data_IF_859139315112
#
_entry.id   IF_859139315112
#
_cell.length_a   1.000
_cell.length_b   1.000
_cell.length_c   1.000
_cell.angle_alpha   90.00
_cell.angle_beta   90.00
_cell.angle_gamma   90.00
#
_symmetry.space_group_name_H-M   'P 1'
#
loop_
_entity.id
_entity.type
_entity.pdbx_description
1 polymer ?
#
# COMPACT_ATOMS: atom_id res chain seq x y z
N UNK A 1 0.19 -6.27 -21.09
CA UNK A 1 0.93 -5.23 -20.33
C UNK A 1 -0.20 -5.24 -19.14
N UNK A 2 0.52 -5.04 -17.75
CA UNK A 2 -0.70 -5.14 -16.95
C UNK A 2 0.25 -5.74 -15.41
N UNK A 3 1.17 -6.36 -15.67
CA UNK A 3 1.72 -7.62 -15.09
C UNK A 3 1.83 -6.59 -13.40
N UNK A 4 2.42 -5.76 -13.45
CA UNK A 4 2.40 -5.45 -11.96
C UNK A 4 1.74 -5.19 -11.22
N UNK A 5 0.32 -4.78 -11.58
CA UNK A 5 -1.29 -4.57 -11.07
C UNK A 5 -2.26 -5.76 -10.94
N UNK A 6 -1.42 -6.64 -11.55
CA UNK A 6 -2.24 -8.07 -12.09
C UNK A 6 -1.80 -8.79 -10.06
N UNK A 7 -0.39 -9.00 -10.08
CA UNK A 7 0.68 -9.43 -8.77
C UNK A 7 0.20 -8.75 -7.81
N UNK A 8 -0.18 -7.38 -7.05
CA UNK A 8 -0.50 -6.84 -6.34
C UNK A 8 -1.76 -5.56 -6.04
N UNK A 9 -2.38 -6.35 -6.88
CA UNK A 9 -3.87 -5.16 -7.01
C UNK A 9 -4.44 -4.68 -5.58
N UNK A 10 -4.28 -4.74 -4.12
CA UNK A 10 -4.71 -4.74 -3.19
C UNK A 10 -4.15 -3.36 -2.92
N UNK A 11 -3.82 -2.45 -3.17
CA UNK A 11 -3.54 -1.74 -2.15
C UNK A 11 -2.59 -0.55 -3.74
N UNK A 12 -3.30 0.42 -4.06
CA UNK A 12 -2.84 1.32 -4.85
C UNK A 12 -2.63 3.00 -4.80
N UNK A 13 -1.28 3.20 -4.39
CA UNK A 13 -1.25 4.53 -4.44
C UNK A 13 -1.39 5.73 -5.62
N UNK A 14 -1.88 6.63 -5.35
CA UNK A 14 -2.77 7.66 -6.35
C UNK A 14 -2.03 9.12 -6.18
N UNK A 15 -1.42 10.08 -6.98
CA UNK A 15 -1.06 11.57 -6.99
C UNK A 15 -0.97 12.14 -8.19
N UNK A 16 -1.54 13.27 -8.23
CA UNK A 16 -1.04 14.50 -9.00
C UNK A 16 0.24 15.02 -9.01
N UNK A 17 0.61 15.71 -10.07
CA UNK A 17 2.13 16.47 -10.10
C UNK A 17 2.20 17.38 -11.21
N UNK A 18 2.59 18.54 -10.86
CA UNK A 18 2.65 19.43 -11.98
C UNK A 18 4.22 19.55 -12.34
N UNK A 19 4.27 20.71 -13.61
CA UNK A 19 5.57 21.47 -14.09
C UNK A 19 6.38 20.03 -14.33
N UNK A 20 5.50 18.64 -15.49
CA UNK A 20 6.55 17.78 -16.11
C UNK A 20 6.58 18.28 -17.11
N UNK A 21 6.00 18.94 -18.34
CA UNK A 21 5.75 19.43 -19.64
C UNK A 21 5.64 20.73 -19.31
N UNK A 22 5.68 21.04 -20.78
CA UNK A 22 5.65 23.05 -20.89
C UNK A 22 4.57 23.35 -21.26
N UNK A 23 3.43 21.90 -21.98
CA UNK A 23 1.95 22.40 -22.22
C UNK A 23 1.43 22.29 -20.50
N UNK A 24 1.89 22.31 -19.36
CA UNK A 24 1.30 22.24 -18.67
C UNK A 24 0.09 21.58 -18.19
N UNK A 25 0.11 20.22 -18.48
CA UNK A 25 -0.86 19.26 -18.44
C UNK A 25 -0.37 18.48 -16.76
N UNK A 26 -1.11 17.89 -15.87
CA UNK A 26 -0.99 17.38 -14.91
C UNK A 26 -0.69 16.32 -14.92
N UNK A 27 0.41 15.90 -14.55
CA UNK A 27 0.88 13.72 -14.77
C UNK A 27 -0.08 13.20 -13.08
N UNK A 28 -0.98 12.65 -13.72
CA UNK A 28 -1.59 11.87 -12.72
C UNK A 28 -1.36 10.21 -12.84
N UNK A 29 -0.56 9.81 -11.68
CA UNK A 29 0.04 8.19 -11.75
C UNK A 29 -0.72 7.50 -10.86
N UNK A 30 -1.05 6.46 -11.24
CA UNK A 30 -1.12 5.00 -10.19
C UNK A 30 -0.23 4.29 -9.72
N UNK A 31 0.24 3.80 -8.80
CA UNK A 31 1.65 2.95 -8.24
C UNK A 31 0.79 2.17 -7.26
N UNK A 32 1.66 0.79 -7.57
CA UNK A 32 1.33 -0.54 -6.45
C UNK A 32 2.84 -0.30 -5.24
N UNK A 33 2.39 -0.76 -4.34
CA UNK A 33 3.39 -1.29 -3.36
C UNK A 33 3.24 -2.81 -3.94
N UNK A 34 5.18 -2.99 -4.18
CA UNK A 34 5.65 -4.25 -4.73
C UNK A 34 6.11 -4.88 -3.14
N UNK A 35 6.39 -6.41 -3.51
CA UNK A 35 7.15 -7.15 -1.95
C UNK A 35 8.44 -7.30 -2.56
N UNK A 36 9.03 -6.68 -3.47
CA UNK A 36 10.57 -7.06 -4.03
C UNK A 36 11.82 -5.98 -3.05
N UNK A 37 11.35 -5.43 -2.23
CA UNK A 37 11.77 -4.45 -1.46
C UNK A 37 13.51 -4.17 -1.50
N UNK A 38 14.26 -4.19 -3.28
CA UNK A 38 15.42 -3.72 -2.96
C UNK A 38 15.91 -2.75 -4.24
N UNK A 39 16.45 -1.89 -4.48
CA UNK A 39 17.15 -0.80 -4.97
C UNK A 39 16.17 0.37 -5.98
N UNK A 40 14.74 0.54 -5.65
CA UNK A 40 14.74 1.69 -5.99
C UNK A 40 13.59 1.86 -4.79
N UNK A 41 14.00 3.03 -3.89
CA UNK A 41 12.99 3.70 -2.50
C UNK A 41 11.66 3.86 -3.49
N UNK A 42 11.29 3.24 -4.49
CA UNK A 42 9.61 3.81 -5.07
C UNK A 42 9.19 2.87 -5.61
N UNK A 43 7.68 2.91 -5.32
CA UNK A 43 6.60 1.75 -5.74
C UNK A 43 6.20 1.36 -7.10
N UNK A 44 5.62 0.70 -7.74
CA UNK A 44 5.84 0.38 -8.98
C UNK A 44 4.86 1.05 -9.71
N UNK A 45 5.25 2.12 -10.52
CA UNK A 45 4.29 2.82 -11.64
C UNK A 45 3.22 1.67 -12.63
N UNK A 46 1.68 1.86 -12.58
CA UNK A 46 1.06 0.73 -13.39
C UNK A 46 0.54 2.10 -14.42
N UNK A 47 -0.02 3.15 -13.96
CA UNK A 47 -0.51 3.57 -15.45
C UNK A 47 0.30 5.30 -14.83
N UNK A 48 0.41 6.17 -16.07
CA UNK A 48 0.39 7.37 -15.84
C UNK A 48 -0.75 7.66 -16.91
N UNK A 49 -1.46 8.87 -16.56
CA UNK A 49 -2.40 9.98 -17.16
C UNK A 49 -1.90 11.15 -17.55
N UNK A 50 -2.06 11.83 -18.08
CA UNK A 50 -1.43 13.77 -18.86
C UNK A 50 -2.76 14.16 -18.48
N UNK A 51 -3.29 15.07 -17.53
CA UNK A 51 -4.78 15.67 -17.60
C UNK A 51 -4.53 16.90 -17.66
N UNK A 52 -5.40 18.01 -18.27
CA UNK A 52 -5.66 19.13 -18.47
C UNK A 52 -5.63 20.11 -17.22
N UNK A 53 -6.23 19.14 -16.40
CA UNK A 53 -6.37 19.86 -15.17
C UNK A 53 -6.59 18.51 -13.67
N UNK A 54 -7.04 19.49 -12.46
CA UNK A 54 -7.35 18.07 -11.64
C UNK A 54 -8.86 18.42 -10.86
N UNK A 55 -10.02 18.60 -12.17
CA UNK A 55 -11.30 18.54 -11.83
C UNK A 55 -11.45 17.55 -12.35
N UNK A 56 -12.75 16.92 -11.40
CA UNK A 56 -13.72 15.59 -11.41
C UNK A 56 -13.59 14.76 -13.08
N UNK A 57 -14.38 15.81 -14.23
CA UNK A 57 -13.91 14.84 -15.16
C UNK A 57 -12.38 14.49 -15.77
N UNK A 58 -11.73 15.37 -15.92
CA UNK A 58 -10.07 14.61 -15.88
C UNK A 58 -9.70 13.58 -15.10
N UNK A 59 -10.15 13.85 -13.57
CA UNK A 59 -9.70 12.58 -12.58
C UNK A 59 -10.44 11.15 -13.30
N UNK A 60 -11.70 11.46 -13.28
CA UNK A 60 -12.38 10.18 -13.55
C UNK A 60 -12.35 9.60 -14.99
N UNK A 61 -11.73 9.99 -15.97
CA UNK A 61 -11.18 9.60 -17.09
C UNK A 61 -9.74 9.06 -17.14
N UNK A 62 -9.26 9.44 -15.90
CA UNK A 62 -8.32 9.00 -15.83
C UNK A 62 -8.13 7.37 -14.88
N UNK A 63 -9.14 7.31 -14.09
CA UNK A 63 -9.40 6.27 -13.37
C UNK A 63 -10.42 5.60 -14.13
N UNK A 64 -11.26 5.84 -15.05
CA UNK A 64 -11.87 4.96 -16.58
C UNK A 64 -10.70 4.20 -17.25
N UNK A 65 -9.86 5.22 -18.05
CA UNK A 65 -8.72 4.64 -18.67
C UNK A 65 -7.63 3.68 -17.52
N UNK A 66 -7.31 3.82 -16.50
CA UNK A 66 -7.13 2.69 -15.47
C UNK A 66 -7.85 1.52 -15.44
N UNK A 67 -9.18 1.15 -15.18
CA UNK A 67 -9.70 0.06 -14.85
C UNK A 67 -10.15 -0.73 -16.32
N UNK A 68 -9.91 -0.22 -17.37
CA UNK A 68 -9.80 -0.60 -18.85
C UNK A 68 -9.00 -0.78 -19.02
N UNK A 69 -7.75 -0.73 -18.65
CA UNK A 69 -6.24 -1.46 -19.00
C UNK A 69 -6.16 -2.70 -17.77
N UNK A 70 -6.85 -2.14 -16.54
CA UNK A 70 -6.53 -3.54 -15.72
C UNK A 70 -7.84 -3.78 -15.47
N UNK A 71 -8.01 -4.82 -16.17
CA UNK A 71 -9.54 -5.70 -15.40
C UNK A 71 -9.51 -6.16 -14.18
N UNK A 72 -8.73 -6.53 -13.48
CA UNK A 72 -8.72 -6.81 -11.67
C UNK A 72 -8.96 -5.85 -11.03
N UNK A 73 -9.55 -4.49 -11.04
CA UNK A 73 -8.80 -3.41 -10.64
C UNK A 73 -10.40 -3.77 -9.26
N UNK A 74 -11.34 -4.81 -9.65
CA UNK A 74 -12.31 -5.28 -8.38
C UNK A 74 -11.37 -5.52 -7.00
N UNK A 75 -10.48 -6.24 -7.54
CA UNK A 75 -9.54 -6.50 -6.28
C UNK A 75 -8.62 -5.62 -5.51
N UNK A 76 -9.18 -4.11 -6.19
CA UNK A 76 -8.74 -3.09 -4.94
C UNK A 76 -9.06 -2.54 -3.64
N UNK A 77 -8.90 -3.08 -2.60
CA UNK A 77 -8.95 -2.98 -1.47
C UNK A 77 -8.91 -1.53 -0.88
N UNK A 78 -7.95 -0.75 -1.34
CA UNK A 78 -7.67 0.53 -0.80
C UNK A 78 -7.06 1.34 -1.94
N UNK A 79 -7.13 2.22 -1.57
CA UNK A 79 -6.14 3.64 -2.31
C UNK A 79 -5.95 4.32 -1.56
N UNK A 80 -4.19 4.72 -1.77
CA UNK A 80 -3.34 5.58 -0.97
C UNK A 80 -3.40 7.23 -1.44
N UNK A 81 -4.04 8.29 -0.82
CA UNK A 81 -3.85 9.25 -1.38
C UNK A 81 -3.23 9.97 -0.56
N UNK A 82 -2.16 11.64 -1.73
CA UNK A 82 -1.48 12.41 -0.87
C UNK A 82 -2.48 13.26 -0.77
N UNK A 83 -1.95 14.36 -0.02
CA UNK A 83 -3.13 15.27 1.07
C UNK A 83 -3.35 16.33 -0.59
N UNK A 84 -2.74 16.75 -1.41
CA UNK A 84 -3.20 17.62 -2.26
C UNK A 84 -4.05 17.00 -3.09
N UNK A 85 -4.54 15.78 -3.11
CA UNK A 85 -5.59 15.35 -3.97
C UNK A 85 -7.09 15.47 -3.85
N UNK A 86 -7.40 16.92 -5.28
CA UNK A 86 -8.47 17.97 -4.70
C UNK A 86 -9.84 17.03 -4.82
N UNK A 87 -10.24 15.85 -5.28
CA UNK A 87 -11.05 15.07 -5.53
C UNK A 87 -10.69 13.64 -4.63
N UNK A 88 -10.99 13.42 -3.71
CA UNK A 88 -11.08 11.92 -2.62
C UNK A 88 -12.40 11.24 -3.18
N UNK A 89 -13.54 12.20 -3.29
CA UNK A 89 -14.72 11.70 -3.28
C UNK A 89 -15.04 10.99 -4.97
N UNK A 90 -14.23 11.31 -6.13
CA UNK A 90 -14.23 10.60 -7.11
C UNK A 90 -13.58 9.22 -7.06
N UNK A 91 -12.57 8.89 -6.20
CA UNK A 91 -12.04 7.68 -5.66
C UNK A 91 -13.28 7.11 -5.23
N UNK A 92 -14.09 7.28 -4.25
CA UNK A 92 -14.81 6.96 -3.54
C UNK A 92 -15.93 6.66 -4.32
N UNK A 93 -16.56 7.30 -5.28
CA UNK A 93 -17.77 7.01 -5.89
C UNK A 93 -17.13 6.29 -7.19
N UNK A 94 -15.95 6.10 -7.67
CA UNK A 94 -15.61 5.41 -8.90
C UNK A 94 -15.13 3.56 -8.04
N UNK A 95 -15.09 3.59 -6.86
CA UNK A 95 -14.44 2.01 -6.27
C UNK A 95 -15.09 2.66 -4.84
N UNK A 96 -16.80 2.28 -5.14
CA UNK A 96 -16.93 2.10 -3.60
C UNK A 96 -16.41 1.12 -2.65
N UNK A 97 -16.38 -0.32 -3.18
CA UNK A 97 -15.96 -1.30 -2.65
C UNK A 97 -14.33 -1.02 -1.99
N UNK A 98 -13.77 -0.05 -2.14
CA UNK A 98 -12.49 0.11 -2.02
C UNK A 98 -12.06 1.40 -0.96
N UNK A 99 -11.32 1.60 0.14
CA UNK A 99 -11.03 2.43 1.75
C UNK A 99 -10.40 3.41 0.87
N UNK A 100 -10.62 4.70 1.05
CA UNK A 100 -9.73 5.69 0.34
C UNK A 100 -9.12 6.44 1.54
N UNK A 101 -7.82 6.12 1.51
CA UNK A 101 -6.81 6.58 2.88
C UNK A 101 -5.98 7.78 2.56
N UNK A 102 -5.46 8.45 3.49
CA UNK A 102 -4.26 9.52 3.43
C UNK A 102 -3.33 9.03 3.69
N UNK A 103 -2.45 9.42 2.51
CA UNK A 103 -0.52 8.97 3.17
C UNK A 103 -0.30 9.72 4.44
N UNK A 104 0.55 8.49 5.38
CA UNK A 104 0.89 9.07 6.68
C UNK A 104 2.07 10.18 6.43
N UNK A 105 3.12 10.10 5.48
CA UNK A 105 3.36 11.46 5.28
C UNK A 105 3.09 12.57 5.35
N UNK A 106 1.75 12.60 3.67
CA UNK A 106 1.38 13.77 3.82
C UNK A 106 -0.09 14.48 4.78
N UNK A 107 0.16 13.56 5.78
CA UNK A 107 -1.05 13.72 7.14
C UNK A 107 0.45 14.48 8.10
N UNK A 108 1.46 14.14 8.24
CA UNK A 108 2.34 14.65 8.89
C UNK A 108 2.73 16.11 8.58
N UNK A 109 3.40 15.99 7.21
CA UNK A 109 3.25 17.75 6.64
C UNK A 109 2.27 18.22 6.86
N UNK A 110 0.93 17.76 6.51
CA UNK A 110 -0.07 18.80 6.70
C UNK A 110 -0.23 19.53 8.06
N UNK A 111 -0.06 18.16 9.19
CA UNK A 111 0.21 18.71 10.41
C UNK A 111 0.78 19.83 11.04
N UNK A 112 2.16 19.71 10.46
CA UNK A 112 3.57 20.93 10.65
C UNK A 112 2.60 22.00 9.45
N UNK A 113 2.25 21.41 8.75
CA UNK A 113 2.40 23.25 8.45
C UNK A 113 1.30 23.97 8.65
N UNK A 114 -0.03 22.88 9.14
CA UNK A 114 -0.91 23.47 9.70
C UNK A 114 -0.83 24.05 11.47
N UNK A 115 -0.28 23.49 12.01
CA UNK A 115 0.50 23.84 13.43
C UNK A 115 1.34 24.70 13.52
N UNK A 116 2.24 25.13 12.57
CA UNK A 116 2.96 26.32 12.21
C UNK A 116 2.19 27.60 12.09
N UNK A 117 0.82 27.63 12.18
CA UNK A 117 0.29 28.81 11.88
C UNK A 117 0.15 29.66 13.45
N UNK A 118 -0.01 31.20 13.26
CA UNK A 118 -0.09 31.79 14.00
C UNK A 118 -0.82 31.83 15.47
N UNK A 119 -2.26 30.89 15.18
CA UNK A 119 -3.22 31.04 15.71
C UNK A 119 -2.93 29.77 17.26
N UNK A 120 -1.90 28.83 16.58
CA UNK A 120 -1.36 28.04 17.45
C UNK A 120 -0.08 27.86 18.18
N UNK A 121 0.58 29.48 18.14
CA UNK A 121 1.37 30.55 18.89
C UNK A 121 2.73 30.17 17.73
N UNK A 122 2.32 29.88 16.23
CA UNK A 122 3.33 29.53 15.48
C UNK A 122 4.72 28.77 15.73
N UNK A 123 5.59 28.69 15.29
CA UNK A 123 7.17 27.54 15.36
C UNK A 123 7.26 27.49 16.46
N UNK A 124 7.11 28.06 17.72
CA UNK A 124 6.90 27.69 19.01
C UNK A 124 6.18 27.10 20.09
N UNK A 125 4.91 27.39 19.69
CA UNK A 125 3.54 27.10 20.55
C UNK A 125 3.20 25.42 20.55
N UNK A 126 3.61 24.54 19.68
CA UNK A 126 3.52 23.28 19.73
C UNK A 126 4.83 22.50 19.52
N UNK A 127 4.28 21.20 20.08
CA UNK A 127 5.62 20.14 20.18
C UNK A 127 4.99 19.39 18.55
N UNK A 128 5.74 20.43 17.86
CA UNK A 128 4.90 18.91 16.76
C UNK A 128 5.78 17.80 16.41
N UNK A 129 6.62 17.78 16.88
CA UNK A 129 7.35 16.45 16.58
C UNK A 129 6.83 15.25 17.15
N UNK A 130 6.30 15.74 19.20
CA UNK A 130 5.23 14.82 19.87
C UNK A 130 3.97 14.30 19.32
N UNK A 131 3.62 15.37 18.22
CA UNK A 131 2.11 15.05 17.47
C UNK A 131 2.23 13.92 16.62
N UNK A 132 3.47 13.88 15.40
CA UNK A 132 4.38 13.23 14.94
C UNK A 132 4.89 11.64 15.47
N UNK A 133 5.27 11.70 16.85
CA UNK A 133 5.68 10.47 17.19
C UNK A 133 4.34 9.69 17.43
N UNK A 134 3.47 10.81 18.00
CA UNK A 134 2.05 9.96 18.21
C UNK A 134 1.38 9.27 16.90
N UNK A 135 1.32 9.54 15.83
CA UNK A 135 1.20 8.99 15.01
C UNK A 135 1.82 8.07 13.96
N UNK A 136 3.24 8.34 13.77
CA UNK A 136 4.10 7.23 14.38
C UNK A 136 3.96 5.78 15.03
N UNK A 137 3.54 6.06 16.26
CA UNK A 137 2.99 4.86 17.33
C UNK A 137 1.88 4.61 16.70
N UNK A 138 0.71 4.68 16.38
CA UNK A 138 -0.24 4.27 16.10
C UNK A 138 -0.21 3.76 14.70
N UNK A 139 0.05 4.28 13.97
CA UNK A 139 0.44 3.14 12.09
C UNK A 139 1.35 2.12 12.59
N UNK A 140 2.41 2.31 13.51
CA UNK A 140 3.19 0.79 13.67
C UNK A 140 2.70 -0.03 15.06
N UNK A 141 1.12 0.73 15.32
CA UNK A 141 1.00 -0.66 16.72
C UNK A 141 0.67 -1.74 15.90
N UNK A 142 1.13 -2.41 16.95
CA UNK A 142 0.96 -4.19 16.88
C UNK A 142 -0.19 -4.60 16.95
N UNK A 143 -1.15 -4.50 18.20
CA UNK A 143 -2.19 -4.55 18.73
C UNK A 143 -2.97 -3.46 18.96
N UNK A 144 -4.09 -3.55 19.20
CA UNK A 144 -5.40 -2.62 19.81
C UNK A 144 -4.56 -1.64 21.16
N UNK A 145 -3.86 -2.13 21.79
CA UNK A 145 -3.85 -1.80 22.95
C UNK A 145 -2.69 -0.41 22.75
N UNK A 146 -1.53 -0.82 22.07
CA UNK A 146 -0.72 0.21 21.27
C UNK A 146 -1.15 1.15 20.91
N UNK A 147 -2.18 0.71 19.68
CA UNK A 147 -3.16 1.45 18.84
C UNK A 147 -3.94 2.58 20.21
N UNK A 148 -4.01 2.26 20.76
CA UNK A 148 -5.25 3.07 21.48
C UNK A 148 -4.20 4.10 22.39
N UNK A 149 -2.92 3.85 22.91
CA UNK A 149 -2.07 3.94 23.60
C UNK A 149 -1.69 5.36 22.68
N UNK A 150 -1.21 5.14 21.87
CA UNK A 150 -0.29 5.93 20.30
C UNK A 150 -1.90 7.55 20.14
N UNK A 151 -3.07 6.47 19.84
CA UNK A 151 -4.24 7.56 20.36
C UNK A 151 -4.00 8.45 21.14
N UNK A 152 -4.06 7.86 22.37
CA UNK A 152 -4.43 8.39 23.54
C UNK A 152 -3.02 9.86 23.64
N UNK A 153 -1.85 9.43 23.53
CA UNK A 153 -0.96 10.35 23.57
C UNK A 153 -0.78 11.48 22.28
N UNK A 154 -1.14 11.25 21.34
CA UNK A 154 -2.08 12.51 20.22
C UNK A 154 -2.91 13.27 21.34
N UNK A 155 -3.84 12.60 21.99
CA UNK A 155 -4.90 13.87 22.86
C UNK A 155 -4.32 14.52 24.16
N UNK A 156 -3.08 13.68 24.33
CA UNK A 156 -2.72 14.56 25.73
C UNK A 156 -1.58 15.42 25.47
N UNK A 157 -0.83 15.44 24.06
CA UNK A 157 -0.55 16.54 23.86
C UNK A 157 -1.22 17.82 23.59
N UNK A 158 -1.37 18.75 24.90
CA UNK A 158 -2.53 19.62 24.47
C UNK A 158 -2.66 20.53 23.43
N UNK A 159 -3.27 21.51 23.34
CA UNK A 159 -4.16 22.24 22.05
C UNK A 159 -4.81 21.05 20.73
N UNK A 160 -4.81 19.87 21.36
CA UNK A 160 -5.41 19.23 20.10
C UNK A 160 -7.56 19.13 19.80
N UNK A 161 -8.08 20.15 20.50
CA UNK A 161 -9.43 20.16 20.36
C UNK A 161 -9.50 19.92 18.87
N UNK A 162 -8.72 20.73 17.61
CA UNK A 162 -8.60 21.08 16.17
C UNK A 162 -8.35 19.24 16.26
N UNK A 163 -7.27 18.59 16.25
CA UNK A 163 -7.89 17.24 15.68
C UNK A 163 -8.91 16.52 15.94
N UNK A 164 -9.85 16.34 16.83
CA UNK A 164 -10.70 16.15 16.81
C UNK A 164 -12.07 16.61 15.98
N UNK A 165 -12.12 18.05 15.74
CA UNK A 165 -12.76 19.20 14.92
C UNK A 165 -12.39 18.37 13.39
N UNK A 166 -11.50 18.41 12.81
CA UNK A 166 -11.06 18.09 11.44
C UNK A 166 -11.42 16.20 11.33
N UNK A 167 -11.21 15.59 11.95
CA UNK A 167 -11.82 14.25 11.89
C UNK A 167 -13.61 14.18 11.93
N UNK A 168 -13.95 15.34 12.72
CA UNK A 168 -15.40 14.90 13.42
C UNK A 168 -16.44 16.03 12.45
N UNK A 169 -15.69 17.36 12.20
CA UNK A 169 -16.38 18.06 11.13
C UNK A 169 -15.96 18.63 9.83
N UNK A 170 -16.60 17.64 9.06
CA UNK A 170 -16.69 18.13 7.53
C UNK A 170 -15.66 18.21 6.70
N UNK A 171 -14.53 18.06 6.85
CA UNK A 171 -13.13 18.57 6.07
C UNK A 171 -13.17 17.23 5.84
N UNK A 172 -12.21 16.98 4.24
CA UNK A 172 -11.85 15.80 3.74
C UNK A 172 -11.36 14.03 4.89
N UNK A 173 -10.95 14.43 6.03
CA UNK A 173 -10.69 13.57 7.05
C UNK A 173 -11.77 12.82 7.94
N UNK A 174 -13.10 13.01 7.44
CA UNK A 174 -14.25 12.57 8.44
C UNK A 174 -14.13 10.87 7.45
N UNK A 175 -13.48 10.63 6.36
CA UNK A 175 -13.76 9.46 6.32
C UNK A 175 -12.38 8.67 6.03
N UNK A 176 -11.20 8.89 7.02
CA UNK A 176 -9.89 8.63 6.97
C UNK A 176 -9.58 7.45 7.75
N UNK A 177 -9.30 6.57 7.01
CA UNK A 177 -9.14 5.38 7.83
C UNK A 177 -8.93 5.22 9.55
N UNK A 178 -7.94 5.62 9.94
CA UNK A 178 -7.38 6.24 11.25
C UNK A 178 -8.93 6.06 12.62
N UNK A 179 -9.92 6.15 11.96
CA UNK A 179 -11.37 5.91 13.10
C UNK A 179 -11.39 4.94 13.18
N UNK A 180 -11.25 3.92 12.31
CA UNK A 180 -11.27 2.36 11.70
C UNK A 180 -10.68 1.68 12.19
N UNK A 181 -9.42 1.52 12.61
CA UNK A 181 -8.22 1.28 12.90
C UNK A 181 -7.27 0.50 11.72
N UNK A 182 -7.72 1.49 10.49
CA UNK A 182 -6.91 1.10 9.52
C UNK A 182 -6.20 2.10 9.26
N UNK A 183 -5.18 2.48 9.81
CA UNK A 183 -3.82 3.46 9.40
C UNK A 183 -2.56 2.00 8.50
N UNK A 184 -2.74 2.13 7.48
CA UNK A 184 -1.87 1.34 6.36
C UNK A 184 -0.42 2.23 6.21
N UNK A 185 0.43 1.41 6.35
CA UNK A 185 1.69 2.26 5.89
C UNK A 185 2.13 1.10 5.10
N UNK A 186 2.30 1.63 3.53
CA UNK A 186 2.85 0.75 2.65
C UNK A 186 3.72 -0.83 3.41
N UNK A 187 3.49 -1.60 2.71
CA UNK A 187 4.51 -2.46 3.25
C UNK A 187 6.25 -2.21 3.34
N UNK A 188 6.56 -1.70 2.19
CA UNK A 188 7.96 -1.13 1.68
C UNK A 188 8.35 -0.38 2.46
N UNK A 189 7.70 1.00 2.95
CA UNK A 189 7.81 2.33 3.63
C UNK A 189 8.00 3.13 3.09
N UNK A 190 7.84 3.14 1.72
CA UNK A 190 7.55 3.68 0.79
C UNK A 190 6.45 4.93 0.29
N UNK A 191 7.10 6.41 0.37
CA UNK A 191 5.98 7.28 0.00
C UNK A 191 5.71 7.75 -1.32
N UNK A 192 4.42 8.25 -1.19
CA UNK A 192 4.13 8.63 -2.78
C UNK A 192 5.08 9.54 -2.82
N UNK A 193 5.58 10.40 -1.63
CA UNK A 193 6.31 11.64 -2.11
C UNK A 193 7.66 11.08 -2.99
N UNK A 194 8.34 10.14 -2.42
CA UNK A 194 10.00 9.76 -2.53
C UNK A 194 9.51 9.48 -4.84
N UNK A 195 8.80 8.93 -4.59
CA UNK A 195 8.38 8.20 -5.72
C UNK A 195 7.98 9.16 -6.98
N UNK A 196 7.18 10.18 -6.57
CA UNK A 196 7.14 11.11 -7.28
C UNK A 196 8.09 12.56 -7.39
N UNK A 197 8.64 12.35 -6.57
CA UNK A 197 10.13 12.80 -6.63
C UNK A 197 10.92 12.82 -7.33
N UNK A 198 11.07 11.62 -7.62
CA UNK A 198 12.38 11.01 -8.42
C UNK A 198 11.65 11.44 -10.31
N UNK A 199 10.82 11.32 -10.47
CA UNK A 199 9.66 11.86 -11.46
C UNK A 199 10.30 12.83 -11.49
N UNK A 200 10.01 14.02 -10.77
CA UNK A 200 10.41 15.60 -11.02
C UNK A 200 11.36 15.70 -11.36
N UNK A 201 12.62 14.57 -10.81
CA UNK A 201 13.86 14.71 -11.24
C UNK A 201 14.19 14.57 -12.60
N UNK A 202 13.63 13.69 -12.85
CA UNK A 202 13.51 13.42 -14.86
C UNK A 202 12.56 14.37 -15.75
N UNK A 203 11.30 14.47 -15.03
CA UNK A 203 10.56 15.24 -16.00
C UNK A 203 10.64 16.87 -15.71
N UNK A 204 10.84 17.78 -16.70
CA UNK A 204 10.81 19.33 -16.81
C UNK A 204 10.02 19.79 -17.29
N UNK A 205 9.76 20.88 -16.20
CA UNK A 205 8.82 21.69 -16.90
C UNK A 205 8.74 22.30 -18.61
N UNK A 206 10.08 22.33 -19.03
CA UNK A 206 10.72 22.79 -20.15
C UNK A 206 10.40 21.68 -21.01
N UNK A 207 10.10 20.39 -20.91
CA UNK A 207 9.95 19.37 -21.69
C UNK A 207 8.50 19.41 -23.20
N UNK A 208 8.47 19.02 -24.09
CA UNK A 208 7.89 19.10 -24.89
C UNK A 208 6.95 18.02 -24.53
N UNK A 209 5.47 17.79 -25.13
CA UNK A 209 4.28 17.01 -24.78
C UNK A 209 4.71 15.69 -25.14
N UNK A 210 5.32 15.68 -26.36
CA UNK A 210 5.48 14.26 -26.99
C UNK A 210 6.93 13.56 -26.03
N UNK A 211 7.76 14.39 -25.90
CA UNK A 211 9.09 14.08 -24.99
C UNK A 211 8.45 13.66 -23.90
N UNK A 212 7.96 14.32 -22.97
CA UNK A 212 7.18 13.87 -21.64
C UNK A 212 6.64 12.32 -22.06
N UNK A 213 5.97 12.19 -23.10
CA UNK A 213 5.18 10.65 -23.00
C UNK A 213 6.23 9.81 -23.44
N UNK A 214 6.99 9.74 -24.29
CA UNK A 214 8.19 9.06 -24.87
C UNK A 214 8.96 8.90 -22.99
N UNK A 215 9.51 9.83 -22.27
CA UNK A 215 10.02 9.27 -21.66
C UNK A 215 8.95 8.87 -20.45
N UNK A 216 8.18 8.97 -20.42
CA UNK A 216 7.20 7.69 -19.16
C UNK A 216 7.06 6.62 -19.39
N UNK A 217 6.79 6.10 -21.12
CA UNK A 217 6.86 5.53 -22.06
C UNK A 217 8.15 4.31 -21.41
N UNK A 218 8.95 4.95 -21.50
CA UNK A 218 10.59 4.75 -21.41
C UNK A 218 10.84 4.09 -20.13
N UNK A 219 10.56 4.95 -18.99
CA UNK A 219 10.29 4.13 -17.60
C UNK A 219 9.62 3.70 -17.14
N UNK A 220 8.21 3.48 -17.70
CA UNK A 220 7.17 2.59 -17.42
C UNK A 220 7.74 0.97 -18.10
N UNK A 221 8.56 0.91 -19.18
CA UNK A 221 8.69 -0.22 -20.23
C UNK A 221 9.82 -1.00 -19.40
N UNK A 222 10.79 0.15 -18.91
CA UNK A 222 11.67 -0.30 -18.19
C UNK A 222 12.13 -0.69 -17.11
N UNK A 223 10.84 -0.66 -16.20
CA UNK A 223 10.57 -1.25 -15.10
C UNK A 223 9.48 -2.08 -15.34
N UNK A 224 8.47 -2.78 -15.83
CA UNK A 224 7.82 -4.18 -16.42
C UNK A 224 9.36 -4.90 -16.73
N UNK A 225 9.79 -4.35 -17.36
CA UNK A 225 11.62 -5.27 -17.61
C UNK A 225 12.02 -5.96 -16.55
N UNK A 226 12.47 -5.03 -16.13
CA UNK A 226 13.59 -5.30 -14.67
C UNK A 226 12.02 -6.03 -13.80
N UNK A 227 11.04 -6.12 -13.63
CA UNK A 227 10.05 -6.66 -12.90
C UNK A 227 10.00 -7.88 -13.70
N UNK A 228 9.97 -8.18 -14.69
CA UNK A 228 9.85 -9.52 -15.25
C UNK A 228 11.23 -10.21 -15.43
N UNK A 229 12.26 -9.63 -15.22
CA UNK A 229 13.29 -10.80 -14.82
C UNK A 229 13.47 -10.89 -13.41
N UNK A 230 12.71 -10.47 -12.52
CA UNK A 230 13.06 -10.63 -11.17
C UNK A 230 11.53 -11.48 -10.75
N UNK A 231 10.44 -11.47 -11.09
CA UNK A 231 9.62 -12.52 -10.74
C UNK A 231 9.46 -13.95 -10.62
N UNK A 232 10.61 -14.33 -11.15
CA UNK A 232 11.06 -15.85 -10.88
C UNK A 232 12.35 -16.24 -10.35
N UNK A 233 12.71 -15.34 -9.71
CA UNK A 233 13.99 -15.35 -8.96
C UNK A 233 13.38 -15.37 -7.50
N UNK A 234 13.78 -16.78 -7.33
CA UNK A 234 13.58 -17.47 -5.59
C UNK A 234 14.45 -16.39 -4.65
N UNK A 235 13.73 -16.10 -3.66
CA UNK A 235 13.84 -15.36 -2.70
C UNK A 235 14.29 -13.60 -3.07
N UNK A 236 13.46 -13.58 -4.10
CA UNK A 236 13.88 -12.13 -4.04
C UNK A 236 12.13 -11.23 -4.14
N UNK A 237 11.61 -11.94 -3.07
CA UNK A 237 9.86 -11.46 -2.53
C UNK A 237 10.22 -11.29 -1.22
N UNK A 238 9.49 -10.43 -0.91
CA UNK A 238 9.46 -10.35 0.88
C UNK A 238 8.13 -10.48 1.38
N UNK A 239 7.91 -11.21 2.24
CA UNK A 239 6.45 -11.86 2.13
C UNK A 239 5.75 -11.35 3.86
N UNK A 240 5.14 -10.22 3.45
CA UNK A 240 4.47 -9.37 5.04
C UNK A 240 3.97 -10.40 6.05
N UNK A 241 3.89 -10.22 7.34
CA UNK A 241 4.23 -10.99 8.45
C UNK A 241 4.34 -13.06 8.45
N UNK A 242 5.29 -12.85 7.59
CA UNK A 242 5.95 -13.75 7.70
C UNK A 242 7.25 -14.01 8.25
N UNK A 243 6.78 -14.63 8.97
CA UNK A 243 7.85 -15.22 10.67
C UNK A 243 9.21 -15.85 9.97
N UNK A 244 10.44 -16.18 10.87
CA UNK A 244 11.81 -16.43 10.12
C UNK A 244 11.39 -17.69 9.62
N UNK A 245 10.76 -18.89 9.93
CA UNK A 245 10.60 -19.97 9.29
C UNK A 245 10.00 -19.99 8.10
N UNK A 246 9.00 -19.22 7.70
CA UNK A 246 8.30 -18.44 6.28
C UNK A 246 9.27 -18.02 5.76
N UNK A 247 9.88 -17.02 6.17
CA UNK A 247 11.02 -16.61 5.35
C UNK A 247 11.86 -17.81 5.11
N UNK A 248 12.66 -17.89 5.24
CA UNK A 248 13.37 -19.52 4.87
C UNK A 248 12.83 -20.07 3.62
N UNK A 249 11.73 -20.53 3.69
CA UNK A 249 10.57 -21.42 2.83
C UNK A 249 10.23 -20.64 2.20
N UNK A 250 10.28 -19.56 1.66
CA UNK A 250 10.10 -18.46 0.70
C UNK A 250 11.13 -17.75 0.16
N UNK A 251 12.42 -18.39 0.26
CA UNK A 251 13.82 -18.60 -0.19
C UNK A 251 13.80 -19.74 -1.23
N UNK A 252 13.03 -20.36 -1.22
CA UNK A 252 13.20 -21.61 -1.50
C UNK A 252 12.66 -22.01 -2.48
N UNK A 253 11.23 -21.24 -2.74
CA UNK A 253 10.17 -21.73 -3.32
C UNK A 253 9.25 -20.91 -4.38
N UNK A 254 8.47 -21.09 -5.22
CA UNK A 254 7.78 -20.27 -6.09
C UNK A 254 6.53 -19.66 -5.03
N UNK A 255 5.98 -18.55 -5.70
CA UNK A 255 5.70 -17.56 -4.64
C UNK A 255 3.90 -18.37 -5.15
N UNK A 256 3.41 -19.35 -5.65
CA UNK A 256 2.44 -20.20 -5.95
C UNK A 256 2.55 -21.17 -4.27
N UNK A 257 3.60 -22.04 -4.77
CA UNK A 257 4.57 -22.90 -3.40
C UNK A 257 4.19 -22.30 -2.41
N UNK A 258 5.26 -21.05 -1.98
CA UNK A 258 4.85 -20.52 -0.82
C UNK A 258 3.36 -20.44 -0.42
N UNK A 259 2.09 -19.79 -1.30
CA UNK A 259 0.86 -19.60 -0.62
C UNK A 259 0.36 -20.89 -0.35
N UNK A 260 0.81 -21.86 -0.85
CA UNK A 260 0.13 -22.93 -0.15
C UNK A 260 0.80 -23.37 0.93
N UNK A 261 2.19 -23.38 1.07
CA UNK A 261 2.71 -23.87 2.43
C UNK A 261 2.33 -23.04 3.42
N UNK A 262 1.96 -21.82 3.58
CA UNK A 262 1.76 -20.50 4.44
C UNK A 262 0.15 -20.96 5.06
N UNK A 263 -0.37 -21.19 3.92
CA UNK A 263 -1.92 -21.68 4.52
C UNK A 263 -2.05 -22.49 6.09
N UNK A 264 -1.29 -23.60 5.39
CA UNK A 264 -1.08 -24.41 6.20
C UNK A 264 0.01 -24.52 7.37
N UNK A 265 1.02 -23.59 7.79
CA UNK A 265 1.36 -22.87 8.78
C UNK A 265 0.33 -22.46 9.23
N UNK A 266 -0.08 -21.56 8.73
CA UNK A 266 -0.66 -21.03 9.60
C UNK A 266 -1.86 -21.24 10.34
N UNK A 267 -2.23 -22.45 9.59
CA UNK A 267 -3.86 -23.06 10.35
C UNK A 267 -2.89 -24.17 11.37
N UNK A 268 -1.79 -24.41 10.98
CA UNK A 268 -1.10 -25.16 12.05
C UNK A 268 -0.98 -24.19 13.60
N UNK A 269 -0.04 -22.87 13.13
CA UNK A 269 0.09 -21.85 14.07
C UNK A 269 -1.06 -21.84 15.26
N UNK A 270 -2.40 -21.56 14.40
CA UNK A 270 -3.63 -21.00 15.03
C UNK A 270 -4.62 -22.43 15.35
N UNK A 271 -3.91 -23.22 15.67
CA UNK A 271 -3.99 -24.95 16.29
C UNK A 271 -5.41 -25.48 15.68
N UNK A 272 -5.37 -25.15 14.26
CA UNK A 272 -6.91 -25.50 13.22
C UNK A 272 -6.29 -26.62 12.59
N UNK A 273 -5.35 -26.72 12.58
CA UNK A 273 -4.69 -28.07 11.72
C UNK A 273 -4.81 -29.49 12.17
N UNK A 274 -5.76 -30.43 11.45
CA UNK A 274 -5.48 -31.46 12.18
C UNK A 274 -4.88 -32.40 10.88
N UNK A 275 -3.90 -33.41 10.57
CA UNK A 275 -3.63 -34.25 9.51
C UNK A 275 -3.91 -35.72 10.10
N UNK A 276 -4.70 -36.19 9.35
CA UNK A 276 -4.95 -38.12 9.53
C UNK A 276 -3.55 -38.46 8.81
N UNK A 277 -3.02 -39.48 9.29
CA UNK A 277 -1.83 -40.20 8.64
C UNK A 277 -2.20 -41.57 8.32
N UNK A 278 -2.61 -42.05 7.01
CA UNK A 278 -3.48 -42.85 6.81
C UNK A 278 -2.01 -43.59 6.65
N UNK A 279 -1.46 -44.89 7.02
CA UNK A 279 -0.19 -45.58 6.70
C UNK A 279 -0.91 -47.11 6.19
N UNK A 280 -1.22 -47.30 5.39
CA UNK A 280 -1.18 -49.07 4.78
C UNK A 280 0.42 -49.53 4.92
N UNK A 281 0.18 -50.91 5.92
CA UNK A 281 1.23 -51.73 5.78
C UNK A 281 0.69 -53.10 5.12
N UNK A 282 1.68 -53.49 3.99
CA UNK A 282 1.15 -54.42 3.21
C UNK A 282 2.07 -55.59 3.62
N UNK A 283 1.46 -56.80 4.65
CA UNK A 283 2.19 -58.12 5.02
C UNK A 283 1.94 -58.75 3.58
N UNK A 284 2.98 -59.44 3.49
CA UNK A 284 2.93 -60.36 2.00
C UNK A 284 1.91 -61.96 2.44
N UNK A 285 2.10 -62.19 3.53
CA UNK A 285 1.60 -63.67 4.46
C UNK A 285 -0.01 -63.79 4.99
N UNK A 286 -0.68 -62.07 4.30
CA UNK A 286 -2.11 -62.39 4.87
C UNK A 286 -2.97 -61.34 4.04
N UNK A 287 -3.73 -61.89 3.53
CA UNK A 287 -4.75 -60.63 2.64
C UNK A 287 -5.30 -60.00 3.18
N UNK A 288 -4.62 -59.49 4.49
CA UNK A 288 -5.33 -58.07 5.23
C UNK A 288 -4.60 -56.97 4.90
N UNK A 289 -4.99 -55.68 4.47
CA UNK A 289 -4.66 -54.91 4.76
C UNK A 289 -5.01 -53.64 6.00
N UNK A 290 -3.88 -54.55 6.98
CA UNK A 290 -4.08 -53.36 7.90
C UNK A 290 -3.91 -51.63 8.19
N UNK A 291 -5.02 -51.05 7.97
CA UNK A 291 -4.81 -49.70 7.72
C UNK A 291 -4.48 -49.21 9.50
N UNK A 292 -3.26 -48.75 9.44
CA UNK A 292 -3.31 -47.42 10.76
C UNK A 292 -3.53 -46.38 10.57
N UNK A 293 -4.84 -45.20 11.34
CA UNK A 293 -4.91 -44.03 11.03
C UNK A 293 -4.42 -43.44 12.51
N UNK A 294 -3.33 -42.87 12.02
CA UNK A 294 -2.54 -41.82 13.39
C UNK A 294 -3.62 -40.41 12.98
N UNK A 295 -4.24 -39.72 14.07
CA UNK A 295 -4.47 -38.38 14.06
C UNK A 295 -3.43 -37.60 14.72
N UNK A 296 -2.61 -36.80 13.51
CA UNK A 296 -1.88 -35.67 14.23
C UNK A 296 -2.90 -34.59 14.69
N UNK A 297 -3.02 -34.05 15.47
CA UNK A 297 -3.97 -32.47 15.61
C UNK A 297 -2.54 -31.20 16.61
N UNK A 298 -2.97 -30.32 16.40
CA UNK A 298 -2.35 -29.31 16.88
C UNK A 298 -2.69 -29.47 18.70
N UNK A 299 -1.49 -29.40 19.76
CA UNK A 299 -2.32 -29.14 21.25
C UNK A 299 -2.00 -27.99 21.21
#
# INVERSE_FOLDING_TARGET
MGRFFEAFPEVVMVASTNGTNAAKYKLFSFMIDDAFGHGSTAGQYVQHALVENESHACMKDAITAFKENNPSWDRIRAFMVAKDFGEISVLQRESPLARVLICHFHLKKYLRTEMSKAIYGGLHGVDVDRVEDSLDMTVKARNKEEYDRGFRASYRSQNTPFLIISFETGTPARKCGLCTGGAMSPTSGITPTTAWGALKDILKPEMELDECVETLHFLQSTAELEYASRFNVLGSRNYHGADEMLLRLAALMSPHAFELVRKEYESYKNGSLSYEVVANFYRPSEDAHNRLRISCGCF
#
